data_IF_016246788105
#
_entry.id   IF_016246788105
#
_cell.length_a   1.000
_cell.length_b   1.000
_cell.length_c   1.000
_cell.angle_alpha   90.00
_cell.angle_beta   90.00
_cell.angle_gamma   90.00
#
_symmetry.space_group_name_H-M   'P 1'
#
loop_
_entity.id
_entity.type
_entity.pdbx_description
1 polymer ?
#
# COMPACT_ATOMS: atom_id res chain seq x y z
N UNK A 1 -9.66 86.04 -51.76
CA UNK A 1 -9.74 85.14 -50.76
C UNK A 1 -10.71 83.40 -51.06
N UNK A 2 -9.57 82.41 -51.09
CA UNK A 2 -10.03 80.99 -51.59
C UNK A 2 -9.83 80.19 -50.33
N UNK A 3 -10.82 79.62 -49.77
CA UNK A 3 -11.14 78.41 -48.82
C UNK A 3 -10.87 77.27 -49.02
N UNK A 4 -9.55 76.61 -49.09
CA UNK A 4 -9.02 75.17 -49.58
C UNK A 4 -10.21 74.43 -48.85
N UNK A 5 -10.90 73.31 -49.19
CA UNK A 5 -11.64 72.37 -48.64
C UNK A 5 -10.47 71.29 -48.66
N UNK A 6 -9.69 70.47 -47.69
CA UNK A 6 -9.08 69.54 -47.03
C UNK A 6 -10.19 68.25 -47.32
N UNK A 7 -9.72 67.10 -48.32
CA UNK A 7 -10.44 66.32 -48.33
C UNK A 7 -9.53 65.16 -47.46
N UNK A 8 -9.97 64.90 -46.37
CA UNK A 8 -9.80 63.65 -45.70
C UNK A 8 -9.52 62.26 -46.27
N UNK A 9 -8.80 62.04 -46.69
CA UNK A 9 -8.76 60.08 -47.48
C UNK A 9 -9.40 59.37 -45.93
N UNK A 10 -9.94 58.47 -45.68
CA UNK A 10 -10.47 57.43 -44.95
C UNK A 10 -9.41 56.44 -45.22
N UNK A 11 -8.48 56.37 -45.08
CA UNK A 11 -7.45 54.78 -45.43
C UNK A 11 -8.56 53.62 -44.31
N UNK A 12 -9.27 53.06 -45.89
CA UNK A 12 -9.66 51.61 -44.80
C UNK A 12 -8.22 50.59 -44.65
N UNK A 13 -8.65 50.55 -43.15
CA UNK A 13 -7.65 49.41 -42.35
C UNK A 13 -8.56 48.42 -43.09
N UNK A 14 -7.83 47.35 -44.26
CA UNK A 14 -7.98 46.14 -44.38
C UNK A 14 -7.77 44.92 -43.15
N UNK A 15 -8.58 44.89 -42.89
CA UNK A 15 -8.15 43.45 -41.26
C UNK A 15 -7.63 41.96 -42.11
N UNK A 16 -6.65 41.93 -41.91
CA UNK A 16 -6.43 40.67 -41.90
C UNK A 16 -7.31 39.25 -41.35
N UNK A 17 -7.48 38.52 -42.16
CA UNK A 17 -8.13 37.33 -41.37
C UNK A 17 -7.56 36.92 -40.35
N UNK A 18 -7.75 36.53 -39.06
CA UNK A 18 -7.20 36.36 -38.09
C UNK A 18 -6.65 35.03 -38.23
N UNK A 19 -4.97 34.85 -38.13
CA UNK A 19 -4.43 33.27 -37.42
C UNK A 19 -5.57 32.70 -36.57
N UNK A 20 -6.57 31.95 -36.81
CA UNK A 20 -6.93 30.60 -35.75
C UNK A 20 -5.42 29.91 -35.66
N UNK A 21 -5.63 30.08 -33.72
CA UNK A 21 -4.63 29.06 -33.39
C UNK A 21 -5.14 27.83 -33.86
N UNK A 22 -4.19 26.92 -34.75
CA UNK A 22 -4.47 25.33 -34.88
C UNK A 22 -4.39 24.56 -33.45
N UNK A 23 -5.48 24.27 -33.19
CA UNK A 23 -6.09 23.57 -31.85
C UNK A 23 -4.92 22.05 -32.80
N UNK A 24 -4.39 21.98 -32.30
CA UNK A 24 -3.60 20.98 -31.58
C UNK A 24 -4.55 19.84 -31.68
N UNK A 25 -4.74 18.82 -32.70
CA UNK A 25 -5.26 17.98 -32.13
C UNK A 25 -4.89 16.77 -30.99
N UNK A 26 -5.65 16.62 -30.19
CA UNK A 26 -5.09 16.13 -29.39
C UNK A 26 -5.39 14.62 -29.42
N UNK A 27 -4.27 13.75 -29.96
CA UNK A 27 -4.38 12.34 -30.24
C UNK A 27 -5.62 11.74 -29.50
N UNK A 28 -6.67 11.19 -30.04
CA UNK A 28 -7.48 10.09 -29.60
C UNK A 28 -6.57 9.10 -28.68
N UNK A 29 -5.72 8.76 -28.59
CA UNK A 29 -4.67 7.37 -28.07
C UNK A 29 -4.69 7.84 -26.50
N UNK A 30 -4.65 8.73 -25.79
CA UNK A 30 -4.68 8.85 -24.49
C UNK A 30 -6.53 8.18 -23.76
N UNK A 31 -7.59 8.42 -24.87
CA UNK A 31 -8.91 7.58 -23.96
C UNK A 31 -9.05 6.54 -24.16
N UNK A 32 -7.89 4.85 -24.92
CA UNK A 32 -8.70 3.94 -24.57
C UNK A 32 -7.90 3.09 -23.06
N UNK A 33 -6.95 3.82 -22.61
CA UNK A 33 -5.98 3.87 -21.34
C UNK A 33 -6.96 3.80 -20.24
N UNK A 34 -7.91 4.72 -20.02
CA UNK A 34 -8.51 4.82 -18.81
C UNK A 34 -10.17 4.16 -19.09
N UNK A 35 -10.36 3.18 -19.79
CA UNK A 35 -11.54 2.15 -19.78
C UNK A 35 -10.55 0.71 -19.26
N UNK A 36 -9.19 0.74 -18.68
CA UNK A 36 -9.30 -0.44 -18.47
C UNK A 36 -9.46 -0.83 -17.19
N UNK A 37 -10.78 -1.20 -17.26
CA UNK A 37 -11.13 -2.15 -16.15
C UNK A 37 -10.40 -2.32 -14.80
N UNK A 38 -11.67 -1.57 -14.09
CA UNK A 38 -12.13 -1.47 -12.83
C UNK A 38 -12.34 -3.12 -13.54
N UNK A 39 -11.48 -3.60 -13.04
CA UNK A 39 -11.63 -5.20 -13.09
C UNK A 39 -11.75 -5.39 -11.16
N UNK A 40 -12.49 -5.85 -10.84
CA UNK A 40 -12.83 -5.55 -9.24
C UNK A 40 -11.78 -7.14 -8.90
N UNK A 41 -10.86 -7.04 -8.50
CA UNK A 41 -9.79 -7.78 -8.47
C UNK A 41 -10.66 -8.13 -6.86
N UNK A 42 -11.34 -9.22 -6.77
CA UNK A 42 -11.64 -9.76 -6.02
C UNK A 42 -10.30 -10.86 -4.95
N UNK A 43 -10.54 -9.51 -3.87
CA UNK A 43 -9.70 -9.42 -2.73
C UNK A 43 -10.21 -10.88 -2.01
N UNK A 44 -9.24 -11.71 -2.06
CA UNK A 44 -9.65 -12.92 -1.30
C UNK A 44 -9.73 -12.70 0.38
N UNK A 45 -10.41 -13.22 1.10
CA UNK A 45 -11.40 -12.56 2.55
C UNK A 45 -9.62 -12.69 3.31
N UNK A 46 -8.53 -13.58 3.30
CA UNK A 46 -7.45 -13.14 3.82
C UNK A 46 -6.64 -12.24 3.25
N UNK A 47 -6.50 -11.58 2.57
CA UNK A 47 -5.97 -10.16 2.47
C UNK A 47 -6.45 -8.99 3.35
N UNK A 48 -5.39 -8.00 4.31
CA UNK A 48 -5.98 -7.24 4.76
C UNK A 48 -4.97 -6.24 4.97
N UNK A 49 -4.86 -5.10 5.40
CA UNK A 49 -3.63 -4.31 5.50
C UNK A 49 -2.72 -4.62 7.00
N UNK A 50 -2.67 -5.15 7.21
CA UNK A 50 -1.32 -5.78 8.06
C UNK A 50 -0.66 -6.76 7.81
N UNK A 51 0.49 -6.62 7.41
CA UNK A 51 1.55 -7.63 7.05
C UNK A 51 2.04 -7.71 8.61
N UNK A 52 2.42 -8.91 8.67
CA UNK A 52 3.23 -9.90 9.37
C UNK A 52 4.66 -10.49 9.13
N UNK A 53 5.68 -9.46 9.34
CA UNK A 53 7.05 -9.89 8.26
C UNK A 53 7.87 -10.31 9.77
N UNK A 54 8.31 -12.06 9.01
CA UNK A 54 9.52 -12.92 9.97
C UNK A 54 10.97 -12.82 9.79
N UNK A 55 11.67 -13.24 9.99
CA UNK A 55 12.77 -13.84 9.96
C UNK A 55 13.64 -12.32 9.32
N UNK A 56 13.15 -11.11 9.89
CA UNK A 56 14.34 -10.13 10.01
C UNK A 56 16.04 -10.21 10.53
N UNK A 57 16.71 -9.83 9.91
CA UNK A 57 17.88 -9.53 10.63
C UNK A 57 17.80 -8.42 12.05
N UNK A 58 18.19 -9.03 13.55
CA UNK A 58 18.37 -8.26 14.40
C UNK A 58 19.16 -6.92 13.99
N UNK A 59 20.02 -6.33 12.90
CA UNK A 59 20.35 -5.32 13.21
C UNK A 59 19.34 -4.29 11.90
N UNK A 60 18.29 -5.14 11.61
CA UNK A 60 17.64 -4.07 10.20
C UNK A 60 16.86 -3.50 11.75
N UNK A 61 16.82 -2.03 11.27
CA UNK A 61 16.28 -1.02 12.00
C UNK A 61 14.55 -0.29 11.87
N UNK A 62 13.93 0.30 12.13
CA UNK A 62 12.25 0.56 11.61
C UNK A 62 12.45 1.52 10.47
N UNK A 63 13.55 2.06 9.93
CA UNK A 63 13.66 2.64 9.14
C UNK A 63 13.84 2.15 7.64
N UNK A 64 14.95 1.19 8.26
CA UNK A 64 14.84 0.60 6.83
C UNK A 64 13.80 -0.84 5.97
N UNK A 65 12.78 -0.97 7.62
CA UNK A 65 11.57 -1.45 6.94
C UNK A 65 10.52 -0.46 6.73
N UNK A 66 10.39 0.93 7.21
CA UNK A 66 10.24 1.75 6.13
C UNK A 66 10.68 2.31 4.73
N UNK A 67 12.04 2.36 4.18
CA UNK A 67 12.26 2.37 3.22
C UNK A 67 11.69 1.17 1.97
N UNK A 68 11.92 0.15 2.42
CA UNK A 68 11.36 -1.58 2.31
C UNK A 68 10.35 -1.21 1.61
N UNK A 69 9.47 -1.26 2.77
CA UNK A 69 7.83 -1.36 2.50
C UNK A 69 7.39 -0.08 1.71
N UNK A 70 7.71 0.94 1.84
CA UNK A 70 7.55 2.44 1.78
C UNK A 70 6.98 3.12 0.36
N UNK A 71 7.90 1.79 -0.68
CA UNK A 71 8.10 1.83 -2.02
C UNK A 71 7.16 1.40 -2.37
N UNK A 72 5.94 0.27 -1.89
CA UNK A 72 4.83 -0.11 -2.59
C UNK A 72 3.33 0.43 -1.74
N UNK A 73 3.66 1.59 -0.94
CA UNK A 73 2.41 2.17 -0.69
C UNK A 73 2.48 3.19 0.50
N UNK A 74 1.67 3.86 0.69
CA UNK A 74 1.61 4.46 2.29
C UNK A 74 1.24 3.56 3.52
N UNK A 75 2.92 3.54 4.10
CA UNK A 75 2.77 2.94 5.39
C UNK A 75 2.37 3.96 7.11
N UNK A 76 1.40 3.29 7.26
CA UNK A 76 0.65 4.11 8.74
C UNK A 76 1.32 3.71 9.67
N UNK A 77 1.65 2.49 10.00
CA UNK A 77 2.77 2.19 11.53
C UNK A 77 3.29 1.13 10.98
N UNK A 78 4.83 1.21 11.09
CA UNK A 78 5.65 -0.14 11.62
C UNK A 78 5.75 -0.64 13.13
N UNK A 79 5.73 -1.71 13.38
CA UNK A 79 6.24 -2.30 14.76
C UNK A 79 7.31 -3.08 15.07
N UNK A 80 8.18 -3.00 15.12
CA UNK A 80 9.58 -4.08 15.49
C UNK A 80 8.80 -4.86 16.76
N UNK A 81 9.81 -5.89 16.66
CA UNK A 81 9.45 -6.88 17.72
C UNK A 81 10.83 -7.06 18.39
N UNK A 82 11.35 -6.07 19.82
CA UNK A 82 12.56 -6.22 20.01
C UNK A 82 12.95 -7.30 21.00
N UNK A 83 12.18 -7.60 21.37
CA UNK A 83 12.04 -8.43 23.01
C UNK A 83 11.74 -10.08 23.07
N UNK A 84 12.51 -10.66 23.30
CA UNK A 84 12.14 -12.47 23.17
C UNK A 84 11.29 -13.25 21.93
N UNK A 85 10.36 -13.60 22.06
CA UNK A 85 10.22 -14.31 20.86
C UNK A 85 9.49 -13.40 19.73
N UNK A 86 9.29 -12.22 20.08
CA UNK A 86 9.10 -11.24 19.01
C UNK A 86 10.46 -10.80 18.29
N UNK A 87 11.71 -11.14 18.58
CA UNK A 87 12.91 -10.49 17.66
C UNK A 87 12.85 -11.13 16.96
N UNK A 88 13.45 -10.47 15.68
CA UNK A 88 13.36 -11.04 14.06
C UNK A 88 12.00 -10.82 13.76
N UNK A 89 10.85 -10.26 14.31
CA UNK A 89 9.50 -10.17 13.60
C UNK A 89 9.05 -8.53 13.75
N UNK A 90 8.45 -8.06 12.87
CA UNK A 90 7.61 -6.85 12.30
C UNK A 90 6.52 -7.48 11.92
N UNK A 91 5.24 -5.95 12.35
CA UNK A 91 3.82 -5.61 12.10
C UNK A 91 4.21 -4.02 10.86
N UNK A 92 3.58 -4.90 10.01
CA UNK A 92 3.53 -3.25 9.04
C UNK A 92 2.35 -3.16 9.08
N UNK A 93 1.63 -2.12 8.68
CA UNK A 93 0.37 -1.91 8.27
C UNK A 93 -0.03 -0.89 7.89
N UNK A 94 -0.16 -0.83 6.67
CA UNK A 94 -0.55 0.19 5.18
C UNK A 94 -2.03 0.73 5.59
N UNK A 95 -2.05 2.31 4.92
CA UNK A 95 -3.36 2.67 4.53
C UNK A 95 -4.13 1.89 3.71
N UNK A 96 -3.39 1.62 2.49
CA UNK A 96 -4.67 0.83 1.64
C UNK A 96 -4.09 -0.86 1.63
N UNK A 97 -5.53 -1.31 1.77
CA UNK A 97 -5.52 -2.91 1.24
C UNK A 97 -4.37 -3.54 -0.29
N UNK A 98 -4.64 -2.67 -0.88
CA UNK A 98 -4.02 -3.25 -2.23
C UNK A 98 -2.32 -2.57 -1.88
N UNK A 99 -2.04 -1.79 -1.73
CA UNK A 99 -0.34 -1.77 -1.71
C UNK A 99 -0.29 -2.51 -0.75
N UNK A 100 -0.65 -3.32 0.85
CA UNK A 100 -0.11 -4.50 1.73
C UNK A 100 0.00 -5.66 0.56
N UNK A 101 -1.09 -5.65 -0.31
CA UNK A 101 -1.10 -7.07 -1.46
C UNK A 101 0.42 -6.74 -2.26
N UNK A 102 0.69 -5.95 -3.05
CA UNK A 102 1.65 -4.87 -3.42
C UNK A 102 2.33 -5.29 -3.35
N UNK A 103 2.84 -5.21 -1.48
CA UNK A 103 3.94 -5.62 -1.17
C UNK A 103 4.15 -7.00 -0.55
N UNK A 104 3.28 -7.69 -0.09
CA UNK A 104 3.13 -9.37 0.18
C UNK A 104 3.62 -9.83 -0.97
N UNK A 105 3.21 -9.69 -2.68
CA UNK A 105 3.82 -10.29 -3.27
C UNK A 105 5.05 -10.32 -3.74
N UNK A 106 5.89 -9.14 -3.89
CA UNK A 106 6.77 -8.76 -4.03
C UNK A 106 7.97 -9.25 -2.64
N UNK A 107 7.71 -8.75 -1.76
CA UNK A 107 8.49 -9.11 -0.55
C UNK A 107 8.65 -10.10 0.45
N UNK A 108 7.52 -10.96 -0.06
CA UNK A 108 7.24 -12.24 0.30
C UNK A 108 8.72 -13.25 -0.32
N UNK A 109 9.87 -13.49 0.61
CA UNK A 109 11.05 -14.32 0.11
C UNK A 109 12.00 -12.97 -0.33
N UNK A 110 12.23 -11.96 -0.43
CA UNK A 110 12.87 -11.15 -0.64
C UNK A 110 14.39 -11.48 -0.08
N UNK A 111 15.07 -11.51 -0.50
CA UNK A 111 16.47 -11.55 0.11
C UNK A 111 17.15 -9.97 1.08
N UNK A 112 17.06 -9.90 2.24
CA UNK A 112 17.42 -8.75 3.32
C UNK A 112 18.30 -9.27 3.83
N UNK A 113 19.46 -8.27 3.83
CA UNK A 113 20.91 -8.48 4.76
C UNK A 113 21.31 -9.97 5.16
N UNK A 114 21.46 -10.66 4.44
CA UNK A 114 21.91 -12.48 4.29
C UNK A 114 20.59 -13.44 4.93
N UNK A 115 19.01 -12.51 5.02
CA UNK A 115 18.14 -13.67 5.24
C UNK A 115 16.85 -13.33 4.49
N UNK A 116 16.06 -14.24 3.95
CA UNK A 116 14.65 -14.54 3.39
C UNK A 116 13.65 -13.98 4.19
N UNK A 117 13.49 -13.08 4.04
CA UNK A 117 11.87 -12.13 4.69
C UNK A 117 10.69 -13.38 4.36
N UNK A 118 9.99 -13.58 5.20
CA UNK A 118 9.09 -14.27 5.12
C UNK A 118 7.35 -13.31 6.01
N UNK A 119 6.79 -12.80 4.89
CA UNK A 119 5.67 -11.72 4.93
C UNK A 119 4.41 -12.57 4.82
N UNK A 120 3.77 -12.78 5.72
CA UNK A 120 2.24 -13.17 6.11
C UNK A 120 1.12 -11.79 6.38
N UNK A 121 0.12 -12.47 6.13
CA UNK A 121 -1.24 -11.65 6.39
C UNK A 121 -1.36 -12.05 7.91
N UNK A 122 -1.48 -10.45 8.73
CA UNK A 122 -1.80 -11.03 9.76
C UNK A 122 -3.11 -11.09 10.00
N UNK A 123 -3.75 -12.13 11.02
CA UNK A 123 -5.24 -12.79 10.87
C UNK A 123 -5.49 -12.38 12.29
N UNK A 124 -5.70 -11.65 12.71
CA UNK A 124 -6.03 -11.37 14.34
C UNK A 124 -7.11 -12.36 14.61
N UNK A 125 -8.37 -12.71 14.41
CA UNK A 125 -9.21 -13.99 14.67
C UNK A 125 -8.24 -15.00 15.20
N UNK A 126 -7.37 -15.69 14.32
CA UNK A 126 -6.71 -16.65 14.63
C UNK A 126 -5.95 -16.52 15.70
N UNK A 127 -5.38 -15.44 16.35
CA UNK A 127 -4.49 -14.94 17.20
C UNK A 127 -4.81 -14.94 18.25
N UNK A 128 -6.51 -14.82 18.32
CA UNK A 128 -6.89 -14.68 19.45
C UNK A 128 -7.76 -16.03 19.74
N UNK A 129 -7.86 -16.59 18.31
CA UNK A 129 -8.69 -17.70 19.16
C UNK A 129 -7.37 -18.80 19.21
N UNK A 130 -6.30 -18.78 18.93
CA UNK A 130 -5.30 -19.70 19.67
C UNK A 130 -4.84 -19.37 20.90
N UNK A 131 -5.08 -17.58 21.39
CA UNK A 131 -4.73 -17.42 22.38
C UNK A 131 -5.78 -17.91 23.61
N UNK A 132 -6.73 -18.19 23.32
CA UNK A 132 -7.93 -18.77 23.77
C UNK A 132 -7.94 -20.03 24.23
N UNK A 133 -7.17 -20.85 23.37
CA UNK A 133 -7.26 -22.11 23.52
C UNK A 133 -5.70 -22.47 24.47
N UNK A 134 -4.95 -21.54 24.30
CA UNK A 134 -3.69 -21.99 25.18
C UNK A 134 -3.71 -21.11 26.51
N UNK A 135 -4.77 -20.71 27.04
CA UNK A 135 -5.43 -20.51 28.51
C UNK A 135 -6.53 -21.37 28.47
N UNK A 136 -7.43 -21.78 27.96
CA UNK A 136 -7.61 -23.28 28.26
C UNK A 136 -7.18 -24.54 28.55
N UNK A 137 -6.29 -24.85 27.83
CA UNK A 137 -5.05 -25.54 28.20
C UNK A 137 -4.48 -25.62 29.31
N UNK A 138 -3.81 -24.42 29.74
CA UNK A 138 -3.23 -24.04 31.03
C UNK A 138 -4.35 -24.28 32.19
N UNK A 139 -5.40 -23.65 31.97
CA UNK A 139 -7.10 -23.92 33.20
C UNK A 139 -6.85 -25.14 33.40
N UNK A 140 -7.10 -26.00 31.96
CA UNK A 140 -6.98 -27.42 32.62
C UNK A 140 -6.18 -28.11 32.85
N UNK A 141 -5.23 -28.00 32.44
CA UNK A 141 -3.43 -28.15 33.47
C UNK A 141 -3.84 -28.02 34.97
N UNK A 142 -4.14 -26.84 35.19
CA UNK A 142 -4.01 -26.23 36.30
C UNK A 142 -5.26 -27.14 37.08
N UNK A 143 -6.19 -27.42 36.56
CA UNK A 143 -7.43 -27.96 37.46
C UNK A 143 -6.94 -29.88 37.60
N UNK A 144 -6.26 -30.28 36.57
CA UNK A 144 -5.30 -31.70 36.67
C UNK A 144 -4.86 -32.20 37.73
N UNK A 145 -3.72 -30.65 38.15
CA UNK A 145 -2.87 -31.28 38.49
C UNK A 145 -3.33 -30.81 39.82
N UNK A 146 -4.76 -30.00 40.37
CA UNK A 146 -5.49 -30.01 41.31
C UNK A 146 -6.32 -31.18 42.03
N UNK A 147 -6.62 -32.02 41.17
CA UNK A 147 -7.31 -33.49 41.44
C UNK A 147 -6.92 -34.40 41.13
N UNK A 148 -5.89 -34.32 40.85
CA UNK A 148 -4.77 -35.47 40.85
C UNK A 148 -5.41 -36.51 39.40
N UNK A 149 -5.76 -36.04 38.79
CA UNK A 149 -6.12 -36.95 37.09
C UNK A 149 -5.09 -37.43 36.97
N UNK A 150 -4.61 -39.01 36.60
CA UNK A 150 -3.85 -39.36 36.02
C UNK A 150 -4.51 -39.02 34.29
N UNK A 151 -3.63 -38.46 33.47
CA UNK A 151 -3.73 -38.52 32.39
C UNK A 151 -4.04 -40.01 31.53
N UNK A 152 -5.32 -40.46 30.95
CA UNK A 152 -5.30 -41.77 30.45
C UNK A 152 -5.00 -41.59 29.29
N UNK A 153 -3.53 -42.24 28.84
CA UNK A 153 -3.22 -42.92 27.54
C UNK A 153 -3.98 -43.66 26.28
#
# INVERSE_FOLDING_TARGET
MAAGTKTSRRSVRERRPGLQPKRRAVHPSYTLAAAVTMATVKISSDVNRILFVKNLNYKTTGEDIYDLFGKYGSIRQVRRGTEGKAKGTAFVVYEDVMDAKNAFDHLNGFHLMDRYLVVLYHKPAQQAAKADLARREKELEGLKAKHDIPDKE
#
